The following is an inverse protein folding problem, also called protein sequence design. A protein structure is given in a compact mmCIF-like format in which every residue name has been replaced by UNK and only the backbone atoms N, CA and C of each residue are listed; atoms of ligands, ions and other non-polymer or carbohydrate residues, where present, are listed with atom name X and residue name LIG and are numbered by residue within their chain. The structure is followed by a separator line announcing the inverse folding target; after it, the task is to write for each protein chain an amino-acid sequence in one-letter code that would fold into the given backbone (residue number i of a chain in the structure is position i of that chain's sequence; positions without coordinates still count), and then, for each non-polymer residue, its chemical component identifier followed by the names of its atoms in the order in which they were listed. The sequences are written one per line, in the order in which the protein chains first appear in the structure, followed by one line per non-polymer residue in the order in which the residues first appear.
data_IF_618084553885
#
_entry.id   IF_618084553885
#
_cell.length_a   1.000
_cell.length_b   1.000
_cell.length_c   1.000
_cell.angle_alpha   90.00
_cell.angle_beta   90.00
_cell.angle_gamma   90.00
#
_symmetry.space_group_name_H-M   'P 1'
#
loop_
_entity.id
_entity.type
_entity.pdbx_description
1 polymer ?
#
# COMPACT_ATOMS: atom_id res chain seq x y z
N UNK A 1 41.04 48.42 -40.02
CA UNK A 1 41.27 47.56 -38.92
C UNK A 1 40.30 47.16 -38.28
N UNK A 2 39.10 46.13 -38.72
CA UNK A 2 39.13 45.10 -38.44
C UNK A 2 39.66 44.40 -37.23
N UNK A 3 38.79 44.19 -36.22
CA UNK A 3 38.41 43.37 -35.59
C UNK A 3 38.57 44.10 -34.07
N UNK A 4 37.89 44.22 -32.89
CA UNK A 4 38.16 45.02 -31.60
C UNK A 4 35.98 45.52 -31.59
N UNK A 5 35.31 44.99 -32.08
CA UNK A 5 34.03 45.81 -30.82
C UNK A 5 33.21 44.36 -31.33
N UNK A 6 33.10 43.32 -30.14
CA UNK A 6 32.22 41.86 -30.43
C UNK A 6 33.06 40.88 -29.16
N UNK A 7 33.07 41.96 -27.92
CA UNK A 7 33.27 41.42 -26.61
C UNK A 7 33.24 42.17 -25.87
N UNK A 8 31.73 42.61 -25.60
CA UNK A 8 31.04 43.20 -23.90
C UNK A 8 29.94 42.93 -24.23
N UNK A 9 29.19 41.90 -24.52
CA UNK A 9 28.27 41.97 -24.08
C UNK A 9 28.01 40.00 -23.81
N UNK A 10 28.88 39.78 -22.76
CA UNK A 10 28.80 38.49 -21.54
C UNK A 10 29.57 38.89 -20.42
N UNK A 11 28.82 40.44 -19.92
CA UNK A 11 28.51 40.33 -18.33
C UNK A 11 27.25 39.67 -18.24
N UNK A 12 27.73 38.18 -17.71
CA UNK A 12 27.08 37.48 -16.77
C UNK A 12 26.10 37.61 -15.80
N UNK A 13 25.13 38.18 -15.79
CA UNK A 13 24.10 38.02 -14.58
C UNK A 13 24.04 37.12 -13.78
N UNK A 14 25.28 37.02 -12.92
CA UNK A 14 25.47 35.89 -11.73
C UNK A 14 23.87 36.65 -11.06
N UNK A 15 22.33 36.38 -11.46
CA UNK A 15 21.59 36.16 -10.02
C UNK A 15 21.54 34.52 -9.80
N UNK A 16 22.49 34.75 -8.45
CA UNK A 16 22.18 33.61 -7.69
C UNK A 16 20.73 33.86 -7.13
N UNK A 17 19.88 33.75 -8.02
CA UNK A 17 17.88 33.12 -7.35
C UNK A 17 17.94 31.39 -6.89
N UNK A 18 18.95 31.69 -5.69
CA UNK A 18 17.74 30.64 -4.60
C UNK A 18 16.95 30.20 -4.24
N UNK A 19 16.01 30.16 -5.48
CA UNK A 19 14.88 30.15 -4.92
C UNK A 19 14.56 28.22 -4.77
N UNK A 20 14.96 27.78 -3.46
CA UNK A 20 14.48 26.98 -2.77
C UNK A 20 13.09 26.94 -2.20
N UNK A 21 11.95 25.89 -3.58
CA UNK A 21 11.19 25.77 -2.64
C UNK A 21 11.08 24.63 -1.98
N UNK A 22 10.94 24.95 -0.75
CA UNK A 22 10.66 24.02 -0.03
C UNK A 22 9.07 23.66 0.40
N UNK A 23 8.59 23.58 -0.77
CA UNK A 23 7.56 22.82 -1.28
C UNK A 23 7.19 21.67 -1.92
N UNK A 24 7.37 20.24 -0.90
CA UNK A 24 7.47 19.44 -1.76
C UNK A 24 7.31 19.12 -3.64
N UNK A 25 7.77 18.30 -4.26
CA UNK A 25 7.22 18.59 -5.93
C UNK A 25 5.97 18.15 -5.59
N UNK A 26 5.50 19.05 -6.89
CA UNK A 26 4.19 18.69 -7.26
C UNK A 26 3.76 17.39 -7.65
N UNK A 27 4.78 16.52 -8.15
CA UNK A 27 4.77 15.47 -8.75
C UNK A 27 4.05 14.02 -7.56
N UNK A 28 4.43 14.37 -6.32
CA UNK A 28 3.86 13.43 -5.64
C UNK A 28 2.48 13.51 -5.19
N UNK A 29 1.38 14.74 -5.42
CA UNK A 29 0.07 15.35 -5.14
C UNK A 29 -0.50 14.08 -6.59
N UNK A 30 0.12 14.29 -7.56
CA UNK A 30 -0.77 13.51 -8.83
C UNK A 30 -0.05 11.65 -8.81
N UNK A 31 0.09 11.14 -7.78
CA UNK A 31 -0.09 9.96 -7.86
C UNK A 31 -0.71 9.13 -7.04
N UNK A 32 -1.94 9.75 -6.22
CA UNK A 32 -2.73 9.64 -5.57
C UNK A 32 -3.91 8.68 -6.53
N UNK A 33 -3.88 7.77 -6.54
CA UNK A 33 -5.48 6.96 -7.00
C UNK A 33 -6.26 6.66 -6.29
N UNK A 34 -7.45 6.90 -6.44
CA UNK A 34 -8.36 6.82 -5.78
C UNK A 34 -9.69 5.52 -6.71
N UNK A 35 -10.01 4.49 -5.71
CA UNK A 35 -11.26 3.91 -6.70
C UNK A 35 -12.72 4.29 -5.89
N UNK A 36 -13.48 3.80 -7.01
CA UNK A 36 -14.76 4.39 -6.63
C UNK A 36 -15.92 3.02 -5.96
N UNK A 37 -16.08 3.27 -4.68
CA UNK A 37 -16.62 2.48 -4.26
C UNK A 37 -18.19 3.03 -4.18
N UNK A 38 -19.07 2.24 -4.14
CA UNK A 38 -20.73 2.48 -3.48
C UNK A 38 -21.07 1.15 -2.74
N UNK A 39 -21.33 1.72 -1.63
CA UNK A 39 -21.90 0.43 -0.94
C UNK A 39 -22.89 -0.14 -1.19
N UNK A 40 -23.24 -1.72 -1.14
CA UNK A 40 -24.73 -2.41 -1.91
C UNK A 40 -25.80 -1.72 -0.52
N UNK A 41 -25.49 -0.86 0.20
CA UNK A 41 -26.70 -1.03 1.71
C UNK A 41 -26.87 0.10 1.58
N UNK A 42 -27.40 1.27 0.37
CA UNK A 42 -27.78 2.67 0.52
C UNK A 42 -29.21 2.31 0.89
N UNK A 43 -29.95 3.07 1.77
CA UNK A 43 -31.28 2.70 1.99
C UNK A 43 -32.29 3.25 0.42
N UNK A 44 -33.52 2.09 0.45
CA UNK A 44 -33.94 2.45 -0.42
C UNK A 44 -33.23 2.75 -2.19
N UNK A 45 -32.15 2.74 -2.29
CA UNK A 45 -31.47 3.03 -3.57
C UNK A 45 -31.72 2.09 -4.64
N UNK A 46 -32.52 2.25 -5.86
CA UNK A 46 -32.71 1.44 -7.12
C UNK A 46 -31.27 0.98 -7.39
N UNK A 47 -31.27 -0.36 -8.14
CA UNK A 47 -29.90 -0.73 -8.86
C UNK A 47 -28.89 -0.13 -10.27
N UNK A 48 -30.23 0.43 -10.57
CA UNK A 48 -29.80 0.90 -12.08
C UNK A 48 -29.14 2.48 -11.28
N UNK A 49 -29.99 3.39 -10.18
CA UNK A 49 -29.66 4.53 -9.62
C UNK A 49 -27.88 3.63 -8.90
N UNK A 50 -27.61 2.97 -8.28
CA UNK A 50 -26.66 2.45 -8.05
C UNK A 50 -25.37 3.00 -8.86
N UNK A 51 -25.55 1.69 -10.52
CA UNK A 51 -24.50 1.56 -11.30
C UNK A 51 -24.61 2.88 -11.71
N UNK A 52 -25.53 4.00 -11.57
CA UNK A 52 -25.26 5.50 -12.58
C UNK A 52 -23.81 6.22 -11.10
N UNK A 53 -24.25 6.01 -10.23
CA UNK A 53 -23.51 6.75 -8.97
C UNK A 53 -22.52 6.20 -8.81
N UNK A 54 -22.00 4.83 -9.07
CA UNK A 54 -20.47 4.45 -9.17
C UNK A 54 -20.37 4.92 -10.45
N UNK A 55 -20.85 5.18 -11.74
CA UNK A 55 -19.96 5.10 -12.99
C UNK A 55 -19.69 7.02 -12.64
N UNK A 56 -20.94 8.10 -11.94
CA UNK A 56 -20.51 9.43 -11.50
C UNK A 56 -19.43 9.40 -10.32
N UNK A 57 -19.02 8.72 -9.50
CA UNK A 57 -18.01 8.23 -8.54
C UNK A 57 -16.15 8.59 -9.60
N UNK A 58 -16.66 7.25 -10.56
CA UNK A 58 -15.76 7.17 -11.30
C UNK A 58 -15.22 8.01 -12.25
N UNK A 59 -15.92 9.10 -12.99
CA UNK A 59 -15.63 10.50 -13.44
C UNK A 59 -15.31 11.46 -12.37
N UNK A 60 -15.42 11.53 -11.52
CA UNK A 60 -15.25 12.57 -10.48
C UNK A 60 -13.35 12.01 -10.46
N UNK A 61 -13.32 11.00 -10.10
CA UNK A 61 -12.05 10.35 -9.66
C UNK A 61 -11.08 10.60 -10.87
N UNK A 62 -11.44 10.01 -12.53
CA UNK A 62 -10.52 10.60 -13.54
C UNK A 62 -11.08 11.63 -14.12
N UNK A 63 -11.34 12.68 -13.98
CA UNK A 63 -11.16 14.38 -14.35
C UNK A 63 -10.55 14.86 -13.15
N UNK A 64 -10.07 14.50 -12.02
CA UNK A 64 -9.28 14.82 -11.03
C UNK A 64 -8.13 14.09 -10.94
N UNK A 65 -7.54 13.64 -12.41
CA UNK A 65 -6.30 12.59 -12.53
C UNK A 65 -6.44 11.29 -11.73
N UNK A 66 -7.53 11.18 -10.71
CA UNK A 66 -7.01 10.02 -10.12
C UNK A 66 -7.46 8.35 -10.14
N UNK A 67 -7.57 8.81 -11.76
CA UNK A 67 -8.30 7.05 -12.18
C UNK A 67 -7.17 6.37 -11.41
N UNK A 68 -7.63 5.27 -10.77
CA UNK A 68 -6.97 3.95 -10.47
C UNK A 68 -7.35 3.05 -11.62
N UNK A 69 -6.88 1.98 -12.04
CA UNK A 69 -6.90 0.70 -12.84
C UNK A 69 -6.69 -0.63 -11.85
N UNK A 70 -6.33 -0.41 -10.86
CA UNK A 70 -5.82 -1.37 -10.02
C UNK A 70 -7.20 -1.68 -9.33
N UNK A 71 -7.60 -3.29 -9.35
CA UNK A 71 -8.26 -4.15 -8.52
C UNK A 71 -7.22 -3.73 -6.68
N UNK A 72 -8.59 -3.59 -6.01
CA UNK A 72 -7.92 -3.49 -4.46
C UNK A 72 -6.93 -2.33 -3.77
N UNK A 73 -7.98 -0.93 -4.66
CA UNK A 73 -7.12 0.29 -4.07
C UNK A 73 -7.26 0.61 -2.69
N UNK A 74 -5.99 0.99 -2.06
CA UNK A 74 -6.27 1.38 -0.26
C UNK A 74 -7.34 2.54 -0.21
N UNK A 75 -6.92 4.06 -1.16
CA UNK A 75 -7.78 5.24 -0.88
C UNK A 75 -9.51 4.61 -2.07
N UNK A 76 -9.79 5.04 -1.66
CA UNK A 76 -11.89 5.09 -2.08
C UNK A 76 -12.27 6.46 -1.98
N UNK A 77 -13.12 6.71 -3.27
CA UNK A 77 -14.23 7.91 -3.18
C UNK A 77 -15.46 6.92 -2.96
N UNK A 78 -16.14 7.17 -1.65
CA UNK A 78 -17.56 7.23 -1.30
C UNK A 78 -18.31 7.66 -1.17
N UNK A 79 -19.91 7.40 -1.00
CA UNK A 79 -20.93 8.28 -0.64
C UNK A 79 -22.16 7.44 -0.19
N UNK A 80 -23.05 8.15 0.73
CA UNK A 80 -23.63 8.23 1.14
C UNK A 80 -24.87 8.70 1.09
N UNK A 81 -26.28 8.27 0.43
CA UNK A 81 -27.36 9.27 -0.08
C UNK A 81 -28.41 9.03 0.55
N UNK A 82 -28.90 10.42 1.01
CA UNK A 82 -30.05 10.47 2.13
C UNK A 82 -31.36 11.07 0.97
N UNK A 83 -32.35 11.02 1.21
CA UNK A 83 -33.83 11.46 0.55
C UNK A 83 -33.95 12.37 1.87
N UNK A 84 -34.08 13.47 1.27
CA UNK A 84 -34.56 14.52 1.87
C UNK A 84 -36.07 14.83 2.11
N UNK A 85 -36.64 14.83 0.38
CA UNK A 85 -38.12 14.84 0.61
C UNK A 85 -38.39 14.00 -0.91
N UNK A 86 -39.66 13.54 -0.84
CA UNK A 86 -40.18 12.84 -1.86
C UNK A 86 -41.67 13.07 -2.21
N UNK A 87 -42.21 13.83 -3.01
CA UNK A 87 -43.34 14.27 -3.50
C UNK A 87 -43.57 13.87 -4.78
N UNK A 88 -45.04 14.49 -4.83
CA UNK A 88 -45.54 14.07 -6.29
C UNK A 88 -46.22 15.14 -7.07
N UNK A 89 -45.71 15.56 -8.36
CA UNK A 89 -46.14 17.05 -9.44
C UNK A 89 -47.29 16.80 -9.14
N UNK A 90 -47.75 18.25 -8.92
CA UNK A 90 -49.15 18.69 -9.75
C UNK A 90 -49.19 18.86 -10.81
N UNK A 91 -48.90 18.03 -11.80
CA UNK A 91 -49.28 17.75 -12.79
C UNK A 91 -49.92 16.17 -13.21
N UNK A 92 -50.71 16.11 -14.72
CA UNK A 92 -51.24 15.36 -14.87
C UNK A 92 -50.07 14.57 -16.71
N UNK A 93 -49.50 13.09 -16.38
CA UNK A 93 -49.70 12.55 -15.05
C UNK A 93 -48.80 12.91 -14.10
N UNK A 94 -49.20 12.45 -12.57
CA UNK A 94 -48.49 12.96 -11.74
C UNK A 94 -46.86 11.90 -11.45
N UNK A 95 -45.56 13.11 -11.24
CA UNK A 95 -44.42 12.70 -11.60
C UNK A 95 -43.76 12.26 -10.10
N UNK A 96 -42.46 11.75 -9.47
CA UNK A 96 -42.23 11.60 -8.99
C UNK A 96 -41.22 12.74 -8.53
N UNK A 97 -40.92 13.18 -7.62
CA UNK A 97 -40.12 14.38 -7.21
C UNK A 97 -39.05 14.02 -6.01
N UNK A 98 -37.94 14.04 -6.00
CA UNK A 98 -36.97 13.60 -5.19
C UNK A 98 -35.95 14.56 -5.15
N UNK A 99 -35.75 15.25 -3.37
CA UNK A 99 -34.39 16.18 -3.09
C UNK A 99 -34.08 14.82 -2.36
N UNK A 100 -32.59 14.85 -3.12
CA UNK A 100 -31.57 13.89 -2.25
C UNK A 100 -30.37 14.75 -1.68
N UNK A 101 -29.58 14.51 -0.68
CA UNK A 101 -28.67 14.93 0.17
C UNK A 101 -27.45 13.74 -0.40
N UNK A 102 -26.79 14.14 -0.78
CA UNK A 102 -25.12 13.20 -1.54
C UNK A 102 -24.46 13.81 -0.61
N UNK A 103 -23.62 13.09 0.26
CA UNK A 103 -22.43 13.29 0.90
C UNK A 103 -21.38 12.27 0.32
N UNK A 104 -20.35 12.66 0.47
CA UNK A 104 -19.12 12.28 -0.76
C UNK A 104 -18.22 12.05 0.40
N UNK A 105 -17.14 10.76 0.43
CA UNK A 105 -16.30 10.53 1.23
C UNK A 105 -14.67 10.00 0.85
N UNK A 106 -13.91 10.99 1.14
CA UNK A 106 -12.14 10.20 0.55
C UNK A 106 -11.74 9.71 1.64
N UNK A 107 -11.29 8.32 2.04
CA UNK A 107 -10.70 7.50 2.89
C UNK A 107 -9.44 6.67 2.56
N UNK A 108 -9.11 6.42 3.55
CA UNK A 108 -7.91 4.46 3.89
C UNK A 108 -9.62 3.45 4.23
N UNK A 109 -9.82 3.05 2.89
CA UNK A 109 -10.77 2.17 3.49
C UNK A 109 -10.59 0.47 3.69
N UNK A 110 -8.99 0.48 3.68
CA UNK A 110 -8.28 -0.63 4.58
C UNK A 110 -8.22 -0.57 6.21
N UNK A 111 -7.76 0.58 6.55
CA UNK A 111 -7.79 1.12 7.92
C UNK A 111 -8.95 1.59 8.38
N UNK A 112 -9.87 2.69 6.94
CA UNK A 112 -11.42 2.97 7.91
C UNK A 112 -11.05 4.65 8.05
N UNK A 113 -10.04 5.30 7.74
CA UNK A 113 -9.81 6.36 8.24
C UNK A 113 -10.15 7.38 7.02
N UNK A 114 -11.38 8.18 7.48
CA UNK A 114 -12.17 9.29 6.57
C UNK A 114 -11.23 10.32 6.89
N UNK A 115 -10.87 11.06 5.49
CA UNK A 115 -9.79 12.48 5.32
C UNK A 115 -10.65 13.11 5.20
N UNK A 116 -11.57 13.12 3.92
CA UNK A 116 -12.37 14.70 3.93
C UNK A 116 -13.90 14.09 3.24
N UNK A 117 -15.03 15.26 3.77
CA UNK A 117 -16.22 14.80 2.85
C UNK A 117 -16.97 15.95 2.78
N UNK A 118 -17.87 15.99 1.64
CA UNK A 118 -18.66 17.37 1.30
C UNK A 118 -19.82 16.38 1.27
N UNK A 119 -20.64 17.17 0.53
CA UNK A 119 -22.32 17.38 0.75
C UNK A 119 -22.91 18.14 -0.31
N UNK A 120 -23.62 17.32 -1.19
CA UNK A 120 -24.55 18.03 -2.35
C UNK A 120 -25.69 17.58 -2.22
N UNK A 121 -26.50 18.60 -2.64
CA UNK A 121 -28.13 18.86 -2.51
C UNK A 121 -28.67 18.76 -4.15
N UNK A 122 -29.08 16.98 -4.54
CA UNK A 122 -30.07 17.17 -5.84
C UNK A 122 -30.96 17.19 -5.96
N UNK A 123 -31.83 17.38 -6.95
CA UNK A 123 -33.26 16.95 -7.34
C UNK A 123 -33.50 16.54 -8.76
N UNK A 124 -34.38 15.42 -8.84
CA UNK A 124 -34.43 14.57 -10.15
C UNK A 124 -36.32 14.47 -9.51
N UNK A 125 -37.03 14.41 -10.85
CA UNK A 125 -38.27 14.19 -11.14
C UNK A 125 -38.15 13.22 -12.31
N UNK A 126 -39.14 12.05 -12.26
CA UNK A 126 -38.91 11.06 -12.98
C UNK A 126 -40.88 10.48 -13.23
N UNK A 127 -40.99 9.69 -13.83
CA UNK A 127 -42.56 8.93 -13.93
C UNK A 127 -42.66 7.81 -13.04
N UNK A 128 -41.54 7.70 -12.09
CA UNK A 128 -41.25 6.87 -11.15
C UNK A 128 -40.21 7.10 -9.77
N UNK A 129 -40.21 6.08 -9.06
CA UNK A 129 -39.49 6.21 -7.82
C UNK A 129 -37.61 6.19 -8.96
N UNK A 130 -37.87 5.17 -9.68
CA UNK A 130 -36.67 4.71 -10.30
C UNK A 130 -35.64 5.62 -11.36
N UNK A 131 -36.55 6.42 -11.95
CA UNK A 131 -36.14 7.42 -12.96
C UNK A 131 -36.15 8.66 -12.44
N UNK A 132 -36.70 8.99 -10.98
CA UNK A 132 -36.60 10.29 -10.23
C UNK A 132 -35.14 10.11 -9.86
N UNK A 133 -35.20 8.99 -8.93
CA UNK A 133 -33.43 9.11 -8.55
C UNK A 133 -32.30 9.05 -9.46
N UNK A 134 -32.54 8.06 -10.88
CA UNK A 134 -31.69 8.22 -11.76
C UNK A 134 -31.29 9.55 -12.17
N UNK A 135 -32.52 9.99 -11.99
CA UNK A 135 -32.46 11.58 -12.79
C UNK A 135 -32.30 12.71 -11.53
N UNK A 136 -32.05 12.34 -10.68
CA UNK A 136 -30.78 13.38 -9.50
C UNK A 136 -29.74 13.09 -9.31
N UNK A 137 -29.54 11.73 -9.73
CA UNK A 137 -27.87 11.35 -9.86
C UNK A 137 -27.19 11.81 -10.83
N UNK A 138 -28.31 11.51 -12.14
CA UNK A 138 -27.24 12.33 -12.73
C UNK A 138 -27.03 13.97 -12.83
N UNK A 139 -27.32 14.51 -12.11
CA UNK A 139 -27.14 15.97 -11.71
C UNK A 139 -25.84 15.87 -11.02
N UNK A 140 -25.19 15.21 -10.30
CA UNK A 140 -23.64 15.04 -9.63
C UNK A 140 -23.06 15.65 -10.90
N UNK A 141 -22.59 16.61 -11.05
CA UNK A 141 -21.64 17.36 -11.49
C UNK A 141 -19.76 17.02 -11.81
N UNK A 142 -19.17 16.43 -12.04
CA UNK A 142 -17.49 16.25 -11.78
C UNK A 142 -17.02 17.74 -11.55
N UNK A 143 -17.00 18.20 -12.41
CA UNK A 143 -16.56 19.89 -12.64
C UNK A 143 -17.54 20.49 -11.45
N UNK A 144 -18.21 19.87 -10.57
CA UNK A 144 -18.43 21.19 -9.29
C UNK A 144 -17.50 21.33 -8.37
N UNK A 145 -17.37 22.87 -8.40
CA UNK A 145 -16.29 23.49 -7.54
C UNK A 145 -16.26 22.63 -6.36
N UNK A 146 -17.30 22.33 -5.78
CA UNK A 146 -17.41 22.10 -4.33
C UNK A 146 -16.53 20.17 -3.97
N UNK A 147 -17.17 19.74 -5.41
CA UNK A 147 -16.41 18.38 -5.45
C UNK A 147 -15.24 18.54 -5.66
N UNK A 148 -14.97 19.46 -6.56
CA UNK A 148 -12.91 19.63 -6.96
C UNK A 148 -12.31 19.75 -5.74
N UNK A 149 -12.63 21.24 -5.32
CA UNK A 149 -11.95 21.10 -4.32
C UNK A 149 -11.86 19.86 -2.47
N UNK A 150 -13.31 19.48 -2.81
CA UNK A 150 -13.26 18.16 -1.84
C UNK A 150 -12.30 17.68 -2.24
N UNK A 151 -12.27 16.43 -3.51
CA UNK A 151 -10.96 16.09 -4.21
C UNK A 151 -9.80 16.56 -3.89
N UNK A 152 -9.34 17.77 -4.10
CA UNK A 152 -8.14 17.97 -3.38
C UNK A 152 -7.38 18.76 -2.12
N UNK A 153 -8.50 18.63 -1.30
CA UNK A 153 -8.65 18.68 -0.13
C UNK A 153 -8.37 17.21 0.62
N UNK A 154 -9.05 16.33 0.43
CA UNK A 154 -8.78 14.93 0.63
C UNK A 154 -7.11 13.73 0.25
N UNK A 155 -6.61 14.89 -0.80
CA UNK A 155 -5.44 14.86 -1.40
C UNK A 155 -4.43 15.10 -0.68
N UNK A 156 -4.63 16.34 -0.25
CA UNK A 156 -3.86 16.72 1.12
C UNK A 156 -3.85 16.10 2.10
N UNK A 157 -5.03 16.17 2.94
CA UNK A 157 -5.14 15.18 3.90
C UNK A 157 -4.31 14.16 4.11
N UNK A 158 -4.26 13.11 2.82
CA UNK A 158 -3.71 11.66 2.96
C UNK A 158 -2.75 12.18 3.51
N UNK A 159 -1.41 12.90 2.73
CA UNK A 159 -0.44 13.38 2.35
C UNK A 159 0.13 13.41 4.03
N UNK A 160 -1.04 14.94 4.64
CA UNK A 160 -0.63 14.77 5.81
C UNK A 160 -0.50 14.02 7.16
N UNK A 161 -1.74 13.11 6.71
CA UNK A 161 -1.91 12.10 7.30
C UNK A 161 -0.61 11.12 7.48
N UNK A 162 -0.33 10.74 6.89
CA UNK A 162 0.81 9.73 7.01
C UNK A 162 2.53 10.01 6.94
N UNK A 163 2.55 11.90 6.76
CA UNK A 163 3.51 12.04 7.19
C UNK A 163 3.84 13.07 8.43
N UNK A 164 2.57 13.34 9.11
CA UNK A 164 2.35 13.67 10.38
C UNK A 164 2.42 12.25 11.61
N UNK A 165 1.70 10.81 11.09
CA UNK A 165 1.91 9.41 11.56
C UNK A 165 3.35 9.07 11.79
N UNK A 166 3.98 9.13 10.87
CA UNK A 166 5.43 8.62 10.25
C UNK A 166 5.87 7.83 11.29
N UNK A 167 6.57 8.79 12.06
CA UNK A 167 7.40 8.23 13.40
C UNK A 167 6.31 7.13 14.67
N UNK A 168 5.32 7.58 14.55
CA UNK A 168 4.48 6.61 15.00
C UNK A 168 4.22 4.94 14.39
N UNK A 169 4.45 5.23 13.04
CA UNK A 169 4.71 3.87 11.99
C UNK A 169 5.68 3.27 12.35
N UNK A 170 6.63 4.18 12.17
CA UNK A 170 7.89 3.46 12.25
C UNK A 170 8.32 2.65 13.57
N UNK A 171 7.74 3.84 15.11
CA UNK A 171 7.94 3.32 15.91
C UNK A 171 6.83 1.73 16.31
N UNK A 172 5.86 1.97 15.65
CA UNK A 172 4.93 0.68 16.06
C UNK A 172 5.88 -0.73 15.35
N UNK A 173 6.49 -0.29 13.79
CA UNK A 173 7.13 -1.37 13.54
C UNK A 173 8.28 -1.95 14.20
N UNK A 174 9.13 -0.71 14.96
CA UNK A 174 10.14 -1.27 15.82
C UNK A 174 9.25 -1.89 17.42
N UNK A 175 8.20 -2.21 17.74
CA UNK A 175 7.59 -2.42 18.51
C UNK A 175 7.61 -3.91 18.40
N UNK A 176 7.11 -4.10 16.97
CA UNK A 176 6.13 -5.80 16.49
C UNK A 176 7.92 -5.95 16.33
N UNK A 177 8.99 -5.11 16.03
CA UNK A 177 10.44 -6.19 15.78
C UNK A 177 10.56 -6.62 16.97
N UNK A 178 10.71 -5.91 18.17
CA UNK A 178 11.15 -6.04 19.50
C UNK A 178 10.30 -7.73 20.29
N UNK A 179 9.31 -7.79 19.43
CA UNK A 179 8.11 -8.68 19.88
C UNK A 179 8.67 -10.18 18.78
N UNK A 180 9.71 -9.82 18.36
CA UNK A 180 10.13 -11.01 17.17
C UNK A 180 9.17 -11.24 15.99
N UNK A 181 8.08 -10.50 16.21
CA UNK A 181 7.46 -10.46 14.93
C UNK A 181 7.44 -9.16 13.53
N UNK A 182 8.44 -10.29 12.96
CA UNK A 182 9.10 -9.73 11.81
C UNK A 182 8.63 -9.29 10.41
N UNK A 183 7.70 -10.21 10.17
CA UNK A 183 6.73 -10.24 9.17
C UNK A 183 5.47 -8.97 9.44
N UNK A 184 4.95 -8.75 10.77
CA UNK A 184 4.11 -7.50 10.91
C UNK A 184 4.70 -6.68 10.70
N UNK A 185 5.86 -6.57 11.31
CA UNK A 185 6.41 -4.86 11.40
C UNK A 185 6.59 -4.56 9.86
N UNK A 186 6.97 -5.53 8.93
CA UNK A 186 7.80 -5.24 7.55
C UNK A 186 6.51 -5.11 7.10
N UNK A 187 5.20 -6.01 7.14
CA UNK A 187 4.18 -5.39 6.62
C UNK A 187 3.20 -4.34 6.98
N UNK A 188 3.58 -3.77 8.09
CA UNK A 188 2.70 -2.52 8.76
C UNK A 188 4.08 -0.97 7.84
N UNK A 189 5.01 -1.47 7.81
CA UNK A 189 5.82 -0.31 6.92
C UNK A 189 6.09 -0.08 5.85
N UNK A 190 5.60 -1.24 4.60
CA UNK A 190 5.86 -1.47 3.14
C UNK A 190 4.30 -0.91 3.25
N UNK A 191 2.99 -0.95 4.08
CA UNK A 191 1.88 -0.48 3.53
C UNK A 191 2.09 1.34 3.54
N UNK A 192 2.69 2.10 4.07
CA UNK A 192 2.93 3.45 3.98
C UNK A 192 3.14 3.22 2.07
N UNK A 193 1.72 4.39 1.93
CA UNK A 193 1.61 4.85 0.59
C UNK A 193 3.39 5.29 -0.02
N UNK A 194 3.57 4.95 -1.50
CA UNK A 194 4.64 5.57 -1.72
C UNK A 194 4.57 7.05 -2.41
N UNK A 195 3.38 7.58 -2.55
CA UNK A 195 2.79 8.84 -2.94
C UNK A 195 3.13 9.80 -1.28
N UNK A 196 3.65 9.16 0.00
CA UNK A 196 3.59 9.95 0.72
C UNK A 196 5.16 9.86 0.73
N UNK A 197 5.86 10.60 0.03
CA UNK A 197 7.23 9.96 0.14
C UNK A 197 8.05 9.99 0.92
N UNK A 198 8.21 11.69 1.82
CA UNK A 198 8.61 11.63 2.66
C UNK A 198 8.83 10.23 4.08
N UNK A 199 7.21 9.78 4.24
CA UNK A 199 7.25 8.83 4.94
C UNK A 199 7.43 7.21 4.60
N UNK A 200 7.48 7.11 3.26
CA UNK A 200 7.83 5.74 2.47
C UNK A 200 9.05 5.67 2.05
N UNK A 201 10.05 6.90 2.12
CA UNK A 201 11.13 6.54 2.12
C UNK A 201 11.85 6.02 4.06
N UNK A 202 11.45 6.97 4.38
CA UNK A 202 12.33 6.43 5.87
C UNK A 202 11.60 5.04 6.62
N UNK A 203 10.37 4.58 6.06
CA UNK A 203 9.40 2.74 6.56
C UNK A 203 10.46 2.25 5.73
N UNK A 204 10.70 2.58 4.36
CA UNK A 204 11.48 1.59 3.34
C UNK A 204 13.22 1.08 4.08
N UNK A 205 13.75 2.37 4.42
CA UNK A 205 15.30 2.30 5.03
C UNK A 205 14.98 1.67 6.78
N UNK A 206 13.64 1.60 7.27
CA UNK A 206 13.78 0.56 8.27
C UNK A 206 13.59 -1.16 8.08
N UNK A 207 12.98 -1.17 6.80
CA UNK A 207 12.74 -2.44 6.18
C UNK A 207 14.11 -4.03 6.08
N UNK A 208 15.15 -2.96 5.84
CA UNK A 208 16.23 -3.83 5.74
C UNK A 208 17.02 -4.28 7.07
N UNK A 209 17.02 -3.12 7.81
CA UNK A 209 17.30 -3.91 9.49
C UNK A 209 16.41 -4.87 10.11
N UNK A 210 15.15 -4.84 9.82
CA UNK A 210 14.38 -5.54 10.50
C UNK A 210 13.99 -7.23 9.99
N UNK A 211 14.52 -6.85 8.18
CA UNK A 211 14.37 -8.29 7.37
C UNK A 211 16.23 -9.06 8.01
N UNK A 212 17.07 -8.17 8.21
CA UNK A 212 18.62 -8.89 8.50
C UNK A 212 18.16 -9.61 9.96
N UNK A 213 17.29 -8.74 11.35
CA UNK A 213 16.82 -9.44 12.46
C UNK A 213 16.16 -10.64 12.23
N UNK A 214 15.21 -10.96 11.12
CA UNK A 214 14.27 -11.95 11.02
C UNK A 214 15.27 -13.37 10.77
N UNK A 215 16.27 -13.14 9.03
CA UNK A 215 17.16 -13.79 8.94
C UNK A 215 18.17 -14.53 9.83
N UNK A 216 18.47 -13.72 10.74
CA UNK A 216 19.55 -13.56 11.62
C UNK A 216 19.02 -14.91 12.49
N UNK A 217 17.68 -14.78 13.37
CA UNK A 217 17.11 -15.39 14.34
C UNK A 217 16.86 -16.52 13.71
N UNK A 218 16.24 -16.58 12.59
CA UNK A 218 16.10 -17.78 11.75
C UNK A 218 17.02 -18.99 11.89
N UNK A 219 18.12 -18.05 11.28
CA UNK A 219 19.42 -19.15 11.14
C UNK A 219 19.53 -19.61 12.42
N UNK A 220 19.90 -18.88 13.52
CA UNK A 220 20.29 -19.69 14.66
C UNK A 220 19.08 -21.11 15.44
N UNK A 221 17.91 -20.73 14.74
CA UNK A 221 17.29 -21.53 15.03
C UNK A 221 17.31 -23.19 14.21
N UNK A 222 17.46 -22.62 12.93
CA UNK A 222 17.74 -23.82 12.30
C UNK A 222 18.96 -24.39 12.09
N UNK A 223 20.47 -23.43 12.79
CA UNK A 223 21.50 -24.04 13.09
C UNK A 223 21.25 -24.87 14.33
N UNK A 224 20.18 -24.70 15.21
CA UNK A 224 20.35 -25.57 16.61
C UNK A 224 19.22 -26.64 16.22
N UNK A 225 18.76 -27.03 15.48
CA UNK A 225 17.90 -27.71 14.88
C UNK A 225 18.84 -28.54 13.89
N UNK A 226 19.89 -28.00 13.20
CA UNK A 226 20.49 -29.14 12.25
C UNK A 226 21.28 -29.51 13.53
N UNK A 227 21.98 -29.23 14.53
CA UNK A 227 22.94 -29.65 15.41
C UNK A 227 22.71 -30.75 16.37
N UNK A 228 21.48 -30.38 16.53
CA UNK A 228 20.67 -31.19 17.42
C UNK A 228 20.48 -32.97 16.84
N UNK A 229 19.94 -32.54 15.65
CA UNK A 229 19.84 -33.78 14.58
C UNK A 229 20.69 -34.60 14.08
N UNK A 230 22.26 -33.55 14.24
CA UNK A 230 23.43 -34.31 13.83
C UNK A 230 24.19 -34.86 15.60
N UNK A 231 23.71 -34.46 16.34
CA UNK A 231 24.51 -34.93 17.74
C UNK A 231 23.64 -36.31 18.13
N UNK A 232 22.20 -36.17 17.76
CA UNK A 232 21.11 -37.33 18.09
C UNK A 232 21.83 -38.63 17.17
N UNK A 233 22.19 -38.45 16.14
CA UNK A 233 23.05 -39.84 14.97
C UNK A 233 23.84 -38.96 14.26
N UNK A 234 25.24 -39.45 14.35
CA UNK A 234 26.20 -39.23 13.33
C UNK A 234 26.26 -39.93 12.08
N UNK A 235 25.54 -40.29 11.73
CA UNK A 235 25.56 -41.37 10.35
C UNK A 235 25.05 -40.35 9.57
N UNK A 236 24.98 -41.21 8.09
CA UNK A 236 24.15 -40.61 6.70
C UNK A 236 22.80 -40.17 7.25
N UNK A 237 22.04 -40.70 7.88
CA UNK A 237 20.61 -40.44 8.51
C UNK A 237 20.49 -39.48 8.98
N UNK A 238 21.35 -39.11 10.08
CA UNK A 238 21.12 -37.34 10.81
C UNK A 238 22.09 -36.48 10.00
N UNK A 239 23.01 -36.74 8.92
CA UNK A 239 23.31 -35.71 8.09
C UNK A 239 22.23 -35.29 7.47
N UNK A 240 21.53 -36.57 6.90
CA UNK A 240 20.63 -36.02 5.66
C UNK A 240 19.07 -34.91 6.20
N UNK A 241 18.91 -35.28 7.70
CA UNK A 241 17.93 -34.62 8.41
C UNK A 241 18.73 -32.63 8.83
N UNK A 242 19.90 -32.98 9.14
CA UNK A 242 20.64 -31.67 9.67
C UNK A 242 20.91 -31.17 7.80
N UNK A 243 21.47 -31.41 6.95
CA UNK A 243 21.06 -30.90 5.67
C UNK A 243 19.89 -30.43 5.49
N UNK A 244 18.27 -30.71 5.44
CA UNK A 244 17.40 -30.19 6.08
C UNK A 244 17.22 -28.61 6.18
N UNK A 245 18.07 -29.03 7.50
CA UNK A 245 17.57 -27.11 8.09
C UNK A 245 18.39 -26.69 7.61
N UNK A 246 19.96 -26.80 7.42
CA UNK A 246 21.09 -26.34 7.06
C UNK A 246 20.78 -25.45 5.29
N UNK A 247 20.52 -26.33 4.49
CA UNK A 247 19.24 -25.97 3.08
C UNK A 247 18.38 -24.34 3.12
N UNK A 248 17.73 -24.55 4.43
CA UNK A 248 17.01 -23.59 4.66
C UNK A 248 18.18 -22.19 5.51
N UNK A 249 18.71 -21.97 5.47
CA UNK A 249 19.36 -20.90 5.65
C UNK A 249 19.50 -20.22 5.04
N UNK A 250 19.46 -18.55 5.58
CA UNK A 250 19.60 -17.73 3.94
C UNK A 250 21.17 -17.31 4.52
N UNK A 251 21.90 -17.22 3.01
CA UNK A 251 23.05 -17.10 3.15
C UNK A 251 23.69 -16.08 3.21
N UNK A 252 22.73 -15.03 3.81
CA UNK A 252 23.40 -13.31 4.52
C UNK A 252 23.07 -13.08 5.97
N UNK A 253 22.15 -14.82 6.66
CA UNK A 253 22.45 -14.62 7.83
C UNK A 253 23.76 -14.28 8.66
N UNK A 254 23.74 -13.62 9.82
CA UNK A 254 24.88 -13.59 10.60
C UNK A 254 25.49 -14.71 11.10
N UNK A 255 24.69 -16.06 11.24
CA UNK A 255 24.87 -17.20 11.38
C UNK A 255 26.18 -18.31 10.44
N UNK A 256 25.68 -17.50 9.43
CA UNK A 256 25.91 -18.17 8.27
C UNK A 256 26.86 -19.16 7.99
N UNK A 257 28.11 -18.08 8.71
CA UNK A 257 29.50 -19.37 8.64
C UNK A 257 29.57 -19.85 9.81
N UNK A 258 28.45 -20.55 10.85
CA UNK A 258 28.60 -21.37 11.66
C UNK A 258 28.01 -22.42 11.41
N UNK A 259 27.04 -22.04 10.14
CA UNK A 259 26.12 -23.25 9.43
C UNK A 259 27.45 -24.34 8.12
N UNK A 260 28.08 -23.42 7.64
CA UNK A 260 29.21 -23.95 6.68
C UNK A 260 30.44 -24.57 7.45
N UNK A 261 30.49 -24.40 8.48
CA UNK A 261 31.60 -25.22 9.79
C UNK A 261 30.77 -26.12 9.94
N UNK A 262 29.52 -26.23 10.36
CA UNK A 262 28.66 -27.63 10.79
C UNK A 262 28.20 -28.33 9.33
N UNK A 263 28.30 -27.93 8.31
CA UNK A 263 27.73 -28.64 6.75
C UNK A 263 29.41 -29.75 6.73
N UNK A 264 30.30 -28.73 6.70
CA UNK A 264 31.76 -29.06 6.38
C UNK A 264 31.84 -30.74 7.62
N UNK A 265 31.62 -30.08 8.84
CA UNK A 265 32.03 -31.44 9.96
C UNK A 265 31.22 -32.67 9.88
N UNK A 266 29.89 -32.76 9.20
CA UNK A 266 29.22 -33.78 8.81
C UNK A 266 29.55 -34.16 7.45
N UNK A 267 30.03 -33.78 6.58
CA UNK A 267 30.65 -34.29 5.04
C UNK A 267 31.98 -35.40 5.50
N UNK A 268 32.67 -34.56 6.29
CA UNK A 268 33.42 -35.20 6.93
C UNK A 268 33.40 -36.46 7.24
N UNK A 269 32.21 -36.45 8.20
CA UNK A 269 32.18 -37.63 8.68
C UNK A 269 31.04 -38.54 8.38
N UNK A 270 30.96 -38.17 7.18
CA UNK A 270 29.51 -39.18 6.37
C UNK A 270 31.25 -39.91 5.32
N UNK A 271 31.72 -39.13 5.17
CA UNK A 271 32.98 -39.93 4.33
C UNK A 271 33.67 -40.68 4.81
N UNK A 272 33.98 -40.20 6.29
CA UNK A 272 34.97 -41.54 6.94
C UNK A 272 34.07 -43.02 7.55
N UNK A 273 32.61 -42.69 7.51
CA UNK A 273 31.60 -43.90 7.40
C UNK A 273 31.68 -44.51 6.22
N UNK A 274 31.14 -44.19 5.48
CA UNK A 274 30.12 -44.35 3.82
C UNK A 274 31.52 -44.39 3.13
N UNK A 275 32.55 -43.77 2.91
CA UNK A 275 33.50 -43.37 1.90
C UNK A 275 32.49 -42.93 0.17
N UNK A 276 31.74 -42.22 1.01
CA UNK A 276 31.10 -41.20 -0.20
C UNK A 276 30.86 -39.88 0.69
N UNK A 277 31.08 -38.65 -0.84
CA UNK A 277 30.89 -37.69 -0.98
C UNK A 277 29.49 -37.42 -0.19
N UNK A 278 29.35 -36.59 0.62
CA UNK A 278 27.77 -35.97 0.81
C UNK A 278 27.22 -35.23 0.00
N UNK A 279 26.38 -35.17 -0.94
CA UNK A 279 26.11 -34.22 -1.88
C UNK A 279 24.80 -33.70 -1.45
N UNK A 280 25.60 -33.00 -0.26
CA UNK A 280 24.89 -31.14 0.06
C UNK A 280 25.88 -30.10 -0.11
N UNK A 281 24.88 -29.28 -0.19
CA UNK A 281 25.86 -27.93 -0.83
C UNK A 281 24.95 -27.17 -0.12
N UNK A 282 25.55 -25.59 0.51
CA UNK A 282 24.92 -24.32 1.03
C UNK A 282 25.01 -23.59 0.06
N UNK A 283 23.72 -22.48 -0.11
CA UNK A 283 23.59 -21.71 -1.18
C UNK A 283 24.69 -20.25 -0.95
N UNK A 284 25.39 -19.91 -1.89
CA UNK A 284 26.44 -18.96 -1.97
C UNK A 284 26.20 -17.72 -1.42
N UNK A 285 26.40 -17.29 -0.73
CA UNK A 285 26.44 -15.57 0.10
C UNK A 285 26.60 -14.65 -1.19
N UNK A 286 25.31 -13.68 -1.13
CA UNK A 286 25.22 -12.47 -1.91
C UNK A 286 25.51 -11.18 -1.57
N UNK A 287 26.14 -10.31 -2.04
CA UNK A 287 26.98 -9.47 -1.77
C UNK A 287 26.01 -8.16 -1.67
N UNK A 288 26.29 -7.24 -1.01
CA UNK A 288 25.20 -5.96 -0.19
C UNK A 288 24.09 -5.66 -0.79
N UNK A 289 24.46 -5.45 -2.12
CA UNK A 289 23.60 -4.68 -3.18
C UNK A 289 22.45 -5.84 -3.35
N UNK A 290 22.42 -7.36 -3.38
CA UNK A 290 21.69 -8.08 -3.50
C UNK A 290 21.07 -8.35 -2.28
N UNK A 291 21.67 -8.06 -1.48
CA UNK A 291 20.81 -7.97 -0.04
C UNK A 291 19.40 -7.26 0.06
N UNK A 292 20.01 -5.69 -0.27
CA UNK A 292 18.86 -5.01 -0.09
C UNK A 292 17.68 -4.83 -1.14
N UNK A 293 18.14 -5.42 -2.45
CA UNK A 293 17.03 -6.12 -2.79
C UNK A 293 16.68 -7.91 -3.00
N UNK A 294 17.19 -8.15 -2.13
CA UNK A 294 16.24 -9.27 -1.59
C UNK A 294 15.70 -8.98 -0.72
N UNK A 295 15.64 -8.07 0.27
CA UNK A 295 14.94 -7.44 1.42
C UNK A 295 13.86 -6.57 1.17
N UNK A 296 13.89 -5.88 -0.22
CA UNK A 296 12.63 -5.28 -0.62
C UNK A 296 11.55 -6.07 -1.56
N UNK A 297 12.71 -7.06 -1.57
CA UNK A 297 11.87 -8.21 -2.81
C UNK A 297 10.59 -8.71 -1.64
N UNK A 298 11.69 -9.63 -0.77
CA UNK A 298 10.73 -10.19 0.61
C UNK A 298 9.74 -9.27 1.28
N UNK A 299 9.95 -8.23 1.16
CA UNK A 299 9.27 -7.41 1.66
C UNK A 299 7.63 -7.32 0.90
N UNK A 300 8.09 -6.81 -0.45
CA UNK A 300 6.93 -6.83 -1.46
C UNK A 300 6.03 -8.31 -1.30
N UNK A 301 6.97 -9.85 -1.27
CA UNK A 301 6.52 -10.81 -0.89
C UNK A 301 5.57 -10.71 0.30
N UNK A 302 5.96 -10.54 1.44
CA UNK A 302 5.42 -10.29 3.02
C UNK A 302 3.74 -9.72 2.51
N UNK A 303 4.38 -8.72 1.68
CA UNK A 303 2.89 -7.68 1.66
C UNK A 303 2.06 -8.06 0.60
N UNK A 304 2.14 -9.06 -0.54
CA UNK A 304 1.32 -9.74 -1.09
C UNK A 304 0.53 -10.97 -0.38
N UNK A 305 1.54 -11.48 0.52
CA UNK A 305 1.37 -12.86 0.88
C UNK A 305 0.17 -11.89 2.57
N UNK A 306 0.26 -11.00 2.85
CA UNK A 306 -0.63 -10.20 3.44
C UNK A 306 -1.95 -9.60 3.01
N UNK A 307 -1.70 -9.76 1.55
CA UNK A 307 -2.88 -8.66 1.05
C UNK A 307 -3.70 -9.99 0.29
N UNK A 308 -2.94 -11.55 0.26
CA UNK A 308 -3.82 -11.92 -0.48
C UNK A 308 -3.78 -13.79 0.03
N UNK A 309 -3.32 -14.03 1.65
CA UNK A 309 -3.47 -14.94 1.79
C UNK A 309 -4.83 -15.67 2.62
N UNK A 310 -5.02 -16.02 3.35
CA UNK A 310 -5.99 -16.86 4.17
C UNK A 310 -6.78 -15.91 5.45
N UNK A 311 -6.22 -14.58 5.60
CA UNK A 311 -6.30 -13.45 6.20
C UNK A 311 -6.27 -12.56 5.11
N UNK A 312 -6.78 -12.76 3.85
CA UNK A 312 -6.87 -11.73 2.71
C UNK A 312 -8.30 -11.83 3.13
N UNK A 313 -8.92 -11.27 3.43
CA UNK A 313 -10.78 -10.42 3.09
C UNK A 313 -10.58 -10.06 1.96
N UNK A 314 -11.63 -10.93 1.29
CA UNK A 314 -12.25 -9.92 -0.06
C UNK A 314 -11.89 -8.71 0.49
N UNK A 315 -10.96 -7.45 -0.31
CA UNK A 315 -11.36 -6.16 0.20
C UNK A 315 -12.51 -5.69 0.21
N UNK A 316 -12.75 -5.61 1.98
CA UNK A 316 -14.27 -4.95 2.35
C UNK A 316 -13.69 -3.71 2.92
N UNK A 317 -14.06 -3.02 2.20
CA UNK A 317 -13.79 -1.27 2.69
C UNK A 317 -14.42 -1.24 3.89
N UNK A 318 -13.43 -0.71 5.18
CA UNK A 318 -13.70 -0.21 6.24
C UNK A 318 -14.69 1.29 6.48
N UNK A 319 -15.67 1.37 5.84
CA UNK A 319 -16.72 2.91 6.44
C UNK A 319 -17.50 2.90 7.24
N UNK A 320 -17.63 1.91 8.50
CA UNK A 320 -18.02 1.67 9.43
C UNK A 320 -17.89 2.92 10.13
N UNK A 321 -19.00 3.86 10.16
CA UNK A 321 -18.34 5.28 10.38
C UNK A 321 -18.22 6.42 9.88
N UNK A 322 -18.68 6.09 8.49
CA UNK A 322 -18.25 7.08 7.50
C UNK A 322 -19.45 8.15 7.77
N UNK A 323 -20.38 7.61 8.13
CA UNK A 323 -21.81 8.23 8.12
C UNK A 323 -22.72 6.99 8.95
#
# INVERSE_FOLDING_TARGET
MKKIILWNILIMCYSFSFAQNEKGSANDIARITLAAFVPQQIDKMPDAARSILANKLSQIVTQNEMGGSAYNQRFIITTNVNVISKDLTPTAPAMTAFVLEVTLFIGDGIEGTKFSSTSISVKGVGENETKAYIAAIKKISPSNINIQSFVENGKSKIIEYYNSKCDFIIKEGQTLTSQNKFEEAIALLINVPEVCKGCYDKAMDAVGPIYQKQIDRDCIIKLQEANTNWNASQDTYGADISGQFLAQIDPNAACYKQALALSNKIAQRVKEIDQRDWKFQLKEQQDDIDLKNASMNAARDIGVAYGNGPKATIVRYNINGWW
#
